data_IF_795018324062
#
_entry.id   IF_795018324062
#
_cell.length_a   1.000
_cell.length_b   1.000
_cell.length_c   1.000
_cell.angle_alpha   90.00
_cell.angle_beta   90.00
_cell.angle_gamma   90.00
#
_symmetry.space_group_name_H-M   'P 1'
#
loop_
_entity.id
_entity.type
_entity.pdbx_description
1 polymer ?
#
# COMPACT_ATOMS: atom_id res chain seq x y z
N UNK A 1 11.00 -10.76 7.81
CA UNK A 1 10.75 -9.32 8.17
C UNK A 1 9.02 -9.10 8.30
N UNK A 2 8.89 -9.08 9.67
CA UNK A 2 6.91 -9.03 10.00
C UNK A 2 6.49 -7.83 9.25
N UNK A 3 5.53 -7.90 8.29
CA UNK A 3 4.53 -6.86 7.89
C UNK A 3 3.23 -7.30 7.14
N UNK A 4 2.56 -7.94 8.58
CA UNK A 4 1.40 -8.26 8.65
C UNK A 4 0.21 -7.58 8.44
N UNK A 5 0.67 -6.15 9.34
CA UNK A 5 -0.56 -5.06 9.96
C UNK A 5 -0.74 -4.47 8.32
N UNK A 6 0.38 -3.77 7.75
CA UNK A 6 0.61 -3.86 6.24
C UNK A 6 -0.23 -4.17 5.55
N UNK A 7 -0.46 -5.40 5.70
CA UNK A 7 -1.25 -6.06 4.76
C UNK A 7 -2.68 -6.32 5.09
N UNK A 8 -2.41 -6.15 6.14
CA UNK A 8 -4.15 -5.96 6.80
C UNK A 8 -4.59 -4.80 6.44
N UNK A 9 -4.05 -3.58 6.89
CA UNK A 9 -4.39 -2.13 6.32
C UNK A 9 -4.60 -2.38 4.58
N UNK A 10 -3.40 -3.21 4.02
CA UNK A 10 -3.87 -2.57 2.42
C UNK A 10 -5.09 -3.76 2.27
N UNK A 11 -5.47 -5.35 2.62
CA UNK A 11 -6.62 -5.48 2.18
C UNK A 11 -7.99 -5.05 2.57
N UNK A 12 -7.93 -4.31 3.96
CA UNK A 12 -9.01 -3.14 3.77
C UNK A 12 -9.10 -2.15 3.47
N UNK A 13 -8.47 -1.23 2.95
CA UNK A 13 -8.16 -0.46 2.09
C UNK A 13 -8.54 -1.11 0.88
N UNK A 14 -8.39 -2.38 0.32
CA UNK A 14 -9.07 -3.12 -0.75
C UNK A 14 -10.54 -3.28 -1.38
N UNK A 15 -10.77 -3.61 0.27
CA UNK A 15 -12.39 -4.09 0.56
C UNK A 15 -13.12 -2.76 0.41
N UNK A 16 -12.04 -1.61 1.31
CA UNK A 16 -13.09 -0.23 1.08
C UNK A 16 -13.54 0.42 -0.16
N UNK A 17 -11.80 0.46 -1.02
CA UNK A 17 -11.85 0.65 -2.57
C UNK A 17 -13.56 0.38 -3.42
N UNK A 18 -13.29 -1.18 -3.28
CA UNK A 18 -14.14 -1.83 -3.98
C UNK A 18 -15.74 -1.32 -3.80
N UNK A 19 -15.57 -1.19 -2.10
CA UNK A 19 -17.41 -0.81 -1.77
C UNK A 19 -17.78 0.37 -1.98
N UNK A 20 -16.70 1.29 -2.26
CA UNK A 20 -17.21 2.94 -2.64
C UNK A 20 -17.01 3.04 -4.03
N UNK A 21 -16.54 2.16 -4.92
CA UNK A 21 -16.49 1.85 -6.58
C UNK A 21 -17.85 1.78 -6.95
N UNK A 22 -18.06 0.60 -6.24
CA UNK A 22 -19.80 -0.26 -6.40
C UNK A 22 -21.31 0.78 -5.62
N UNK A 23 -20.58 1.36 -4.74
CA UNK A 23 -21.25 2.73 -4.39
C UNK A 23 -21.84 3.85 -5.19
N UNK A 24 -20.51 4.00 -5.78
CA UNK A 24 -20.38 4.93 -6.81
C UNK A 24 -20.85 5.01 -8.02
N UNK A 25 -20.83 3.51 -8.69
CA UNK A 25 -21.33 2.98 -9.71
C UNK A 25 -22.85 2.98 -9.62
N UNK A 26 -23.64 2.73 -8.63
CA UNK A 26 -25.10 2.93 -8.44
C UNK A 26 -25.69 4.42 -8.82
N UNK A 27 -27.46 3.75 -9.66
CA UNK A 27 -27.83 4.54 -10.21
C UNK A 27 -28.08 5.85 -9.40
N UNK A 28 -28.15 7.27 -9.55
CA UNK A 28 -28.92 7.95 -8.87
C UNK A 28 -27.62 8.72 -7.44
N UNK A 29 -26.80 7.83 -7.61
CA UNK A 29 -25.86 8.19 -6.68
C UNK A 29 -25.50 10.21 -6.25
N UNK A 30 -25.55 10.56 -5.42
CA UNK A 30 -24.89 11.48 -5.09
C UNK A 30 -23.88 11.89 -5.38
N UNK A 31 -23.97 13.13 -6.07
CA UNK A 31 -22.32 13.35 -6.91
C UNK A 31 -21.25 14.02 -5.24
N UNK A 32 -21.78 14.25 -4.23
CA UNK A 32 -21.10 15.18 -3.06
C UNK A 32 -20.30 13.57 -2.42
N UNK A 33 -20.73 12.46 -2.55
CA UNK A 33 -20.19 11.07 -2.12
C UNK A 33 -18.99 10.51 -2.59
N UNK A 34 -18.52 11.03 -3.73
CA UNK A 34 -17.73 11.13 -4.46
C UNK A 34 -16.63 11.25 -3.66
N UNK A 35 -16.34 12.69 -3.07
CA UNK A 35 -15.33 13.67 -2.14
C UNK A 35 -15.58 12.77 -1.07
N UNK A 36 -16.33 12.60 -0.08
CA UNK A 36 -16.24 11.90 1.02
C UNK A 36 -15.50 10.53 0.37
N UNK A 37 -15.91 10.00 -0.33
CA UNK A 37 -15.42 8.33 -0.31
C UNK A 37 -13.69 8.89 -0.43
N UNK A 38 -13.66 9.25 -1.24
CA UNK A 38 -12.05 10.03 -1.76
C UNK A 38 -11.18 10.78 -0.07
N UNK A 39 -11.46 11.27 0.40
CA UNK A 39 -11.27 11.27 1.70
C UNK A 39 -10.76 10.22 2.60
N UNK A 40 -12.16 9.45 2.48
CA UNK A 40 -11.74 8.12 3.45
C UNK A 40 -10.77 7.11 2.54
N UNK A 41 -10.35 7.06 1.42
CA UNK A 41 -9.75 6.26 0.90
C UNK A 41 -8.44 6.74 0.83
N UNK A 42 -7.76 7.98 1.22
CA UNK A 42 -6.62 8.81 0.85
C UNK A 42 -6.09 8.38 2.79
N UNK A 43 -7.51 9.07 3.46
CA UNK A 43 -6.88 8.41 4.63
C UNK A 43 -6.44 6.88 5.01
N UNK A 44 -7.23 5.97 4.59
CA UNK A 44 -6.95 4.53 4.28
C UNK A 44 -5.16 4.00 3.61
N UNK A 45 -4.67 4.74 2.47
CA UNK A 45 -3.54 4.59 2.25
C UNK A 45 -2.74 4.94 2.97
N UNK A 46 -2.92 6.40 3.27
CA UNK A 46 -1.69 6.86 4.70
C UNK A 46 -1.61 5.96 6.22
N UNK A 47 -3.07 5.24 6.44
CA UNK A 47 -2.40 4.24 7.45
C UNK A 47 -1.82 3.11 7.05
N UNK A 48 -1.61 2.65 5.48
CA UNK A 48 -1.09 1.56 5.35
C UNK A 48 0.65 2.53 4.97
N UNK A 49 0.85 3.24 4.74
CA UNK A 49 1.94 4.16 4.81
C UNK A 49 2.61 3.93 5.90
N UNK A 50 1.81 4.17 7.07
CA UNK A 50 1.61 4.36 8.29
C UNK A 50 2.78 3.00 9.14
N UNK A 51 2.02 2.33 8.82
CA UNK A 51 1.87 0.67 9.09
C UNK A 51 3.47 0.12 8.29
N UNK A 52 3.71 0.24 7.27
CA UNK A 52 4.65 0.31 6.69
C UNK A 52 5.84 0.57 7.23
N UNK A 53 5.92 2.26 7.58
CA UNK A 53 7.08 2.66 8.35
C UNK A 53 7.49 2.43 9.28
N UNK A 54 6.36 1.81 10.14
CA UNK A 54 6.48 1.52 11.52
C UNK A 54 6.93 0.02 11.64
N UNK A 55 6.91 -1.10 10.80
CA UNK A 55 7.12 -2.69 10.58
C UNK A 55 8.72 -2.28 9.84
N UNK A 56 8.98 -1.46 9.16
CA UNK A 56 10.26 -1.00 8.75
C UNK A 56 11.32 -0.53 9.15
N UNK A 57 10.77 0.48 10.08
CA UNK A 57 11.82 1.09 11.75
C UNK A 57 11.70 -0.01 12.37
N UNK A 58 11.15 -1.21 12.39
CA UNK A 58 11.11 -2.73 13.72
C UNK A 58 12.22 -3.56 12.71
N UNK A 59 12.67 -3.72 11.55
CA UNK A 59 12.65 -4.56 10.51
C UNK A 59 14.46 -5.01 10.96
N UNK A 60 15.00 -4.42 11.70
CA UNK A 60 16.30 -4.38 12.56
C UNK A 60 17.48 -4.64 11.38
N UNK A 61 17.62 -4.38 9.87
CA UNK A 61 18.08 -4.71 8.71
C UNK A 61 17.70 -3.01 7.79
N UNK A 62 18.56 -2.97 6.96
CA UNK A 62 18.09 -1.68 6.07
C UNK A 62 18.09 -2.51 4.57
N UNK A 63 16.62 -2.38 4.76
CA UNK A 63 15.81 -2.72 3.16
C UNK A 63 15.99 -1.98 1.71
N UNK A 64 16.78 -0.62 1.99
CA UNK A 64 17.67 0.08 1.35
C UNK A 64 16.73 0.61 -0.02
N UNK A 65 16.93 -0.04 -1.58
CA UNK A 65 16.36 -0.14 -2.23
C UNK A 65 14.92 -0.74 -2.35
N UNK A 66 14.35 -1.69 -1.47
CA UNK A 66 13.34 -2.41 -1.40
C UNK A 66 12.27 -1.51 -0.50
N UNK A 67 13.05 -0.91 0.61
CA UNK A 67 11.90 -0.04 0.98
C UNK A 67 11.31 1.10 0.14
N UNK A 68 12.20 1.49 -0.17
CA UNK A 68 11.63 2.78 -1.75
C UNK A 68 10.79 2.57 -2.34
N UNK A 69 11.10 1.15 -3.12
CA UNK A 69 10.26 0.43 -4.26
C UNK A 69 8.94 0.42 -3.33
N UNK A 70 8.67 -0.76 -2.46
CA UNK A 70 7.41 -0.46 -1.30
C UNK A 70 7.07 1.05 -1.28
N UNK A 71 7.73 1.63 -0.32
CA UNK A 71 7.02 3.07 -0.17
C UNK A 71 6.13 3.92 -1.54
N UNK A 72 7.19 3.51 -2.60
CA UNK A 72 6.44 4.08 -3.61
C UNK A 72 5.34 3.48 -4.32
N UNK A 73 5.50 2.02 -4.62
CA UNK A 73 3.65 1.59 -4.53
C UNK A 73 2.81 1.64 -3.73
N UNK A 74 2.74 1.75 -2.45
CA UNK A 74 1.74 2.28 -1.94
C UNK A 74 1.49 3.84 -2.32
N UNK A 75 2.63 4.45 -2.12
CA UNK A 75 2.20 6.28 -3.13
C UNK A 75 1.08 6.47 -3.53
N UNK A 76 2.00 5.13 -5.15
CA UNK A 76 0.75 5.25 -6.28
C UNK A 76 -0.66 5.28 -5.97
N UNK A 77 -0.98 3.90 -5.27
CA UNK A 77 -2.32 3.93 -4.80
C UNK A 77 -3.16 4.66 -4.38
N UNK A 78 -2.68 6.34 -4.56
CA UNK A 78 -3.23 7.36 -4.15
C UNK A 78 -4.05 8.10 -5.20
N UNK A 79 -3.47 7.52 -6.25
CA UNK A 79 -4.00 8.16 -7.47
C UNK A 79 -5.32 7.58 -8.20
N UNK A 80 -5.56 6.05 -8.12
CA UNK A 80 -7.01 6.18 -8.62
C UNK A 80 -7.73 6.41 -7.65
N UNK A 81 -7.52 6.61 -6.13
CA UNK A 81 -8.23 7.12 -5.10
C UNK A 81 -9.12 8.20 -5.66
N UNK A 82 -8.40 9.06 -6.32
CA UNK A 82 -8.56 10.82 -6.30
C UNK A 82 -9.01 10.36 -7.82
N UNK A 83 -8.84 9.24 -8.44
CA UNK A 83 -9.47 9.53 -9.95
C UNK A 83 -11.00 9.33 -9.35
N UNK A 84 -11.87 8.85 -8.73
CA UNK A 84 -13.17 8.24 -8.42
C UNK A 84 -14.02 9.60 -8.35
N UNK A 85 -13.16 11.10 -7.95
CA UNK A 85 -13.72 12.19 -7.95
C UNK A 85 -14.04 12.80 -9.40
N UNK A 86 -13.71 12.28 -10.36
CA UNK A 86 -13.30 12.77 -11.78
C UNK A 86 -14.35 12.53 -12.72
N UNK A 87 -15.87 13.23 -13.05
CA UNK A 87 -16.52 13.38 -13.75
C UNK A 87 -16.89 12.41 -14.35
N UNK A 88 -15.77 12.17 -15.85
CA UNK A 88 -15.60 10.63 -16.43
C UNK A 88 -15.18 9.83 -15.98
N UNK A 89 -14.72 9.41 -14.72
CA UNK A 89 -14.23 8.27 -14.21
C UNK A 89 -15.19 6.56 -14.43
N UNK A 90 -14.83 6.03 -14.89
CA UNK A 90 -15.59 4.55 -14.42
C UNK A 90 -14.95 4.18 -13.02
N UNK A 91 -15.87 4.02 -12.03
CA UNK A 91 -15.24 3.43 -10.86
C UNK A 91 -15.37 1.99 -10.81
N UNK A 92 -15.78 1.18 -11.60
CA UNK A 92 -15.84 -0.28 -11.48
C UNK A 92 -14.41 -0.39 -12.29
N UNK A 93 -14.16 0.26 -13.45
CA UNK A 93 -12.60 0.48 -13.92
C UNK A 93 -11.77 0.56 -13.35
N UNK A 94 -11.53 1.80 -12.46
CA UNK A 94 -10.75 2.40 -11.27
C UNK A 94 -10.37 0.89 -10.45
N UNK A 95 -11.59 0.46 -10.21
CA UNK A 95 -11.49 -0.67 -9.25
C UNK A 95 -10.83 -2.19 -9.71
N UNK A 96 -10.78 -2.53 -10.51
CA UNK A 96 -10.49 -3.06 -11.02
C UNK A 96 -8.69 -2.99 -11.12
N UNK A 97 -8.21 -2.05 -11.59
CA UNK A 97 -6.63 -1.38 -11.71
C UNK A 97 -6.35 -1.38 -10.39
N UNK A 98 -7.26 -0.82 -9.37
CA UNK A 98 -6.53 -0.62 -8.20
C UNK A 98 -6.49 -2.19 -7.39
N UNK A 99 -7.55 -3.22 -7.69
CA UNK A 99 -7.31 -4.46 -7.37
C UNK A 99 -5.74 -5.21 -7.85
N UNK A 100 -5.70 -4.99 -9.31
CA UNK A 100 -4.46 -5.26 -9.52
C UNK A 100 -3.18 -4.63 -9.18
N UNK A 101 -3.29 -3.82 -8.75
CA UNK A 101 -1.96 -3.08 -7.66
C UNK A 101 -1.97 -3.39 -6.26
N UNK A 102 -2.98 -3.46 -5.59
CA UNK A 102 -3.17 -4.31 -4.41
C UNK A 102 -2.73 -5.88 -4.29
N UNK A 103 -3.35 -6.31 -5.10
CA UNK A 103 -2.70 -7.94 -5.52
C UNK A 103 -0.99 -7.97 -5.43
N UNK A 104 -0.55 -7.12 -6.41
CA UNK A 104 0.84 -7.35 -6.40
C UNK A 104 1.64 -6.95 -5.48
N UNK A 105 1.25 -5.66 -4.70
CA UNK A 105 1.78 -5.80 -3.62
C UNK A 105 1.49 -6.51 -2.64
N UNK A 106 0.31 -6.93 -2.26
CA UNK A 106 -0.05 -8.03 -1.45
C UNK A 106 1.07 -8.96 -1.51
N UNK A 107 1.20 -9.65 -2.78
CA UNK A 107 2.20 -10.92 -2.99
C UNK A 107 3.59 -10.56 -2.61
N UNK A 108 4.03 -8.50 -2.59
CA UNK A 108 5.20 -8.97 -2.75
C UNK A 108 5.74 -8.94 -0.88
N UNK A 109 4.35 -8.04 -0.36
CA UNK A 109 4.74 -8.03 1.01
C UNK A 109 4.46 -9.64 1.77
N UNK A 110 3.71 -10.41 1.39
CA UNK A 110 4.10 -11.56 1.80
C UNK A 110 5.67 -12.89 1.49
N UNK A 111 5.84 -12.51 0.12
CA UNK A 111 7.26 -12.64 -0.14
C UNK A 111 8.19 -12.36 0.82
N UNK A 112 8.04 -11.01 1.49
CA UNK A 112 8.91 -10.59 2.66
C UNK A 112 8.81 -10.97 3.94
N UNK A 113 7.79 -11.49 4.04
CA UNK A 113 7.36 -12.00 5.06
C UNK A 113 7.65 -13.65 5.35
N UNK A 114 7.87 -14.37 4.16
CA UNK A 114 8.29 -15.59 4.27
C UNK A 114 9.62 -15.53 3.76
N UNK A 115 10.09 -14.91 3.53
CA UNK A 115 11.67 -14.56 3.51
C UNK A 115 12.62 -14.73 4.58
N UNK A 116 13.34 -15.45 4.46
CA UNK A 116 14.34 -15.67 5.87
C UNK A 116 15.36 -14.16 5.77
N UNK A 117 15.73 -13.49 7.11
CA UNK A 117 16.39 -12.85 7.11
C UNK A 117 18.09 -12.33 6.36
N UNK A 118 18.33 -13.72 6.52
CA UNK A 118 19.75 -13.76 5.92
C UNK A 118 19.63 -13.68 3.79
N UNK A 119 18.64 -14.92 3.90
CA UNK A 119 18.65 -14.33 2.11
C UNK A 119 17.83 -13.26 2.02
N UNK A 120 17.23 -12.23 2.52
CA UNK A 120 17.17 -11.02 2.57
C UNK A 120 18.11 -9.94 2.19
N UNK A 121 19.10 -10.17 2.97
CA UNK A 121 20.43 -9.49 3.55
C UNK A 121 21.33 -9.74 2.00
N UNK A 122 21.30 -11.14 1.80
CA UNK A 122 21.61 -11.23 0.52
C UNK A 122 21.58 -10.78 -0.63
N UNK A 123 20.32 -11.26 -1.11
CA UNK A 123 19.55 -10.37 -2.08
C UNK A 123 19.61 -9.14 -2.12
N UNK A 124 19.40 -8.23 -1.34
CA UNK A 124 19.73 -6.34 -1.26
C UNK A 124 21.27 -6.14 -1.47
N UNK A 125 21.94 -7.43 -1.58
CA UNK A 125 23.33 -6.92 -1.38
C UNK A 125 23.72 -5.90 -0.50
N UNK A 126 23.26 -5.51 0.53
CA UNK A 126 23.41 -4.38 1.65
C UNK A 126 24.25 -5.31 2.45
N UNK A 127 26.00 -4.46 2.01
CA UNK A 127 27.02 -4.81 2.96
C UNK A 127 26.99 -5.06 3.99
N UNK A 128 27.94 -5.84 4.35
CA UNK A 128 28.11 -5.73 6.01
C UNK A 128 28.61 -4.18 6.50
N UNK A 129 27.77 -3.70 6.45
CA UNK A 129 28.44 -1.86 7.43
C UNK A 129 28.02 -2.18 8.58
N UNK A 130 29.01 -2.41 9.44
CA UNK A 130 29.15 -2.72 11.27
C UNK A 130 28.54 -1.29 11.79
N UNK A 131 27.85 -1.17 12.44
CA UNK A 131 27.25 -0.02 13.00
C UNK A 131 28.60 -0.05 14.19
N UNK A 132 29.26 1.43 13.51
CA UNK A 132 30.50 1.87 14.14
C UNK A 132 30.04 2.48 15.57
N UNK A 133 29.91 1.85 16.64
CA UNK A 133 29.23 2.85 17.87
C UNK A 133 29.99 3.67 18.16
N UNK A 134 29.91 4.42 18.42
CA UNK A 134 30.67 5.96 18.66
C UNK A 134 31.55 5.91 20.27
N UNK A 135 32.47 5.89 20.01
CA UNK A 135 33.63 5.82 20.91
C UNK A 135 33.67 7.17 22.40
#
# INVERSE_FOLDING_TARGET
>A
MHTLMTQLRLQRLLRLHGELAERLAAPGTDPRLASAAVRKLLKAVADVQESWRAEVARAGTDLGPLRSRVTRSISELAGPCVSLEQPAADPLQLDADFRESCASLLLLLRGLESTQPDTLRAWLKVADTPLRRPA
#
